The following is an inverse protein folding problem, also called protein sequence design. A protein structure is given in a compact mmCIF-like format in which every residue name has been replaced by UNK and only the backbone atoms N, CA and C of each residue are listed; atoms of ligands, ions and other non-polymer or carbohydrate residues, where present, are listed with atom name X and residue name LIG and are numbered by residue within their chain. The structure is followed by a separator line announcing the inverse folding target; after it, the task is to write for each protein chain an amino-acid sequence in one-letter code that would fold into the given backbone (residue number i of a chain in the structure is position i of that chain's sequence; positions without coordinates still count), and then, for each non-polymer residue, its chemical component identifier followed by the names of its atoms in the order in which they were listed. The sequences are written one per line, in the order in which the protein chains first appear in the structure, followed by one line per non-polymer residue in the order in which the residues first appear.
data_IF_227700089723
#
_entry.id   IF_227700089723
#
_cell.length_a   1.000
_cell.length_b   1.000
_cell.length_c   1.000
_cell.angle_alpha   90.00
_cell.angle_beta   90.00
_cell.angle_gamma   90.00
#
_symmetry.space_group_name_H-M   'P 1'
#
loop_
_entity.id
_entity.type
_entity.pdbx_description
1 polymer ?
#
# COMPACT_ATOMS: atom_id res chain seq x y z
N UNK A 1 22.63 32.03 -0.07
CA UNK A 1 22.31 30.76 -0.16
C UNK A 1 20.85 30.24 -1.20
N UNK A 2 22.11 29.56 -2.10
CA UNK A 2 21.44 29.22 -3.75
C UNK A 2 20.32 27.37 -3.04
N UNK A 3 19.12 28.08 -2.43
CA UNK A 3 18.23 26.21 -2.48
C UNK A 3 18.53 25.61 -3.71
N UNK A 4 19.12 24.58 -3.12
CA UNK A 4 19.70 22.97 -4.61
C UNK A 4 18.01 22.68 -4.31
N UNK A 5 16.99 23.38 -5.44
CA UNK A 5 16.30 22.67 -6.22
C UNK A 5 16.67 21.81 -6.91
N UNK A 6 16.43 20.09 -6.23
CA UNK A 6 17.10 19.12 -6.66
C UNK A 6 16.06 18.63 -7.55
N UNK A 7 15.47 19.51 -9.06
CA UNK A 7 14.61 18.99 -9.95
C UNK A 7 15.61 17.78 -10.61
N UNK A 8 15.42 16.79 -10.05
CA UNK A 8 15.40 15.54 -11.02
C UNK A 8 14.58 15.27 -11.38
N UNK A 9 14.62 15.40 -13.11
CA UNK A 9 13.43 14.70 -13.69
C UNK A 9 13.24 13.57 -13.67
N UNK A 10 11.89 12.92 -13.45
CA UNK A 10 11.60 12.00 -13.32
C UNK A 10 11.75 11.36 -14.15
N UNK A 11 12.28 10.34 -13.60
CA UNK A 11 12.71 8.71 -14.59
C UNK A 11 11.56 8.36 -15.34
N UNK A 12 12.13 7.42 -16.83
CA UNK A 12 10.60 7.14 -17.34
C UNK A 12 9.50 6.45 -16.46
N UNK A 13 10.55 5.50 -15.58
CA UNK A 13 9.69 5.16 -15.03
C UNK A 13 9.24 5.95 -13.78
N UNK A 14 9.29 6.70 -13.40
CA UNK A 14 8.38 7.45 -12.06
C UNK A 14 7.35 7.82 -13.25
N UNK A 15 7.62 8.43 -13.99
CA UNK A 15 6.51 9.17 -14.84
C UNK A 15 5.36 7.94 -15.56
N UNK A 16 5.63 7.11 -15.47
CA UNK A 16 4.57 5.92 -15.90
C UNK A 16 3.81 5.49 -14.53
N UNK A 17 4.81 5.33 -13.27
CA UNK A 17 4.24 5.12 -12.12
C UNK A 17 2.95 6.13 -11.68
N UNK A 18 3.38 8.00 -11.53
CA UNK A 18 2.84 8.63 -11.59
C UNK A 18 1.18 8.40 -12.06
N UNK A 19 1.83 8.41 -13.82
CA UNK A 19 0.67 8.29 -14.76
C UNK A 19 -0.55 7.56 -13.95
N UNK A 20 -0.32 5.90 -14.11
CA UNK A 20 -0.81 4.80 -13.12
C UNK A 20 -1.55 4.83 -12.38
N UNK A 21 -0.84 5.58 -11.02
CA UNK A 21 -1.44 6.07 -9.73
C UNK A 21 -3.20 6.90 -10.21
N UNK A 22 -2.51 7.96 -10.88
CA UNK A 22 -3.40 9.37 -11.06
C UNK A 22 -4.61 8.56 -11.98
N UNK A 23 -4.46 7.65 -12.88
CA UNK A 23 -5.71 7.12 -13.62
C UNK A 23 -6.41 5.92 -12.86
N UNK A 24 -5.74 5.25 -11.78
CA UNK A 24 -6.61 4.21 -10.86
C UNK A 24 -7.23 5.21 -9.45
N UNK A 25 -6.79 5.86 -9.38
CA UNK A 25 -7.41 7.20 -8.10
C UNK A 25 -7.42 8.39 -7.93
N UNK A 26 -7.68 9.25 -9.41
CA UNK A 26 -7.70 9.99 -10.22
C UNK A 26 -6.47 11.43 -8.93
N UNK A 27 -5.58 10.56 -8.40
CA UNK A 27 -4.39 11.42 -7.23
C UNK A 27 -3.34 10.94 -8.21
N UNK A 28 -2.48 12.37 -7.68
CA UNK A 28 -1.23 11.82 -7.76
C UNK A 28 -0.69 11.26 -6.97
N UNK A 29 0.50 10.57 -7.51
CA UNK A 29 1.58 9.12 -6.20
C UNK A 29 1.73 9.74 -5.03
N UNK A 30 2.19 11.26 -4.98
CA UNK A 30 2.60 11.87 -3.78
C UNK A 30 1.49 11.72 -2.96
N UNK A 31 0.25 12.12 -3.10
CA UNK A 31 -1.20 11.92 -2.62
C UNK A 31 -1.63 10.96 -1.69
N UNK A 32 -0.84 9.94 -2.19
CA UNK A 32 -1.51 8.24 -1.70
C UNK A 32 -1.38 8.27 -0.32
N UNK A 33 -2.08 7.46 0.32
CA UNK A 33 -1.90 7.30 1.71
C UNK A 33 -0.97 6.76 2.40
N UNK A 34 0.08 7.42 3.60
CA UNK A 34 1.66 6.46 4.53
C UNK A 34 1.41 4.94 4.11
N UNK A 35 0.53 4.68 4.42
CA UNK A 35 0.73 3.05 4.65
C UNK A 35 1.23 2.46 3.39
N UNK A 36 0.78 3.60 1.66
CA UNK A 36 0.58 2.33 0.86
C UNK A 36 2.01 2.65 0.25
N UNK A 37 3.48 3.59 1.23
CA UNK A 37 4.97 3.89 0.63
C UNK A 37 5.46 2.38 1.49
N UNK A 38 6.27 1.99 0.54
CA UNK A 38 7.11 0.81 1.38
C UNK A 38 8.15 1.09 1.93
N UNK A 39 8.01 1.41 3.77
CA UNK A 39 8.83 2.08 4.36
C UNK A 39 10.01 0.96 5.02
N UNK A 40 9.91 -0.13 4.82
CA UNK A 40 10.38 -1.45 4.62
C UNK A 40 10.86 -2.10 3.42
N UNK A 41 12.28 -2.77 3.34
CA UNK A 41 12.08 -3.24 2.06
C UNK A 41 11.68 -4.39 2.20
N UNK A 42 10.94 -4.53 1.27
CA UNK A 42 10.07 -6.04 0.97
C UNK A 42 10.74 -6.94 -0.24
N UNK A 43 10.31 -8.26 -0.45
CA UNK A 43 10.71 -9.06 -1.70
C UNK A 43 9.79 -8.94 -2.60
N UNK A 44 10.77 -9.07 -3.85
CA UNK A 44 10.15 -8.59 -5.19
C UNK A 44 9.20 -9.72 -5.50
N UNK A 45 8.12 -9.62 -4.91
CA UNK A 45 6.80 -10.50 -4.99
C UNK A 45 5.63 -9.99 -6.28
N UNK A 46 6.19 -9.12 -7.29
CA UNK A 46 4.98 -8.38 -8.10
C UNK A 46 5.93 -8.21 -9.23
N UNK A 47 5.37 -8.03 -10.50
CA UNK A 47 5.81 -7.62 -11.82
C UNK A 47 5.52 -6.01 -11.69
N UNK A 48 4.81 -5.48 -11.41
CA UNK A 48 4.86 -4.02 -10.86
C UNK A 48 5.43 -3.28 -9.52
N UNK A 49 5.55 -2.25 -9.38
CA UNK A 49 5.74 -1.88 -7.85
C UNK A 49 5.10 -1.91 -6.89
N UNK A 50 5.89 -2.12 -5.82
CA UNK A 50 4.43 -2.90 -4.71
C UNK A 50 3.28 -1.62 -4.41
N UNK A 51 3.95 -0.24 -4.28
CA UNK A 51 3.30 0.92 -4.03
C UNK A 51 1.74 0.76 -4.70
N UNK A 52 2.00 0.43 -6.40
CA UNK A 52 0.61 0.04 -6.70
C UNK A 52 -0.48 -0.98 -5.99
N UNK A 53 0.30 -2.19 -6.16
CA UNK A 53 -0.72 -3.04 -5.29
C UNK A 53 -1.49 -2.42 -4.02
N UNK A 54 -0.09 -1.98 -3.23
CA UNK A 54 -0.21 -1.27 -1.86
C UNK A 54 -1.90 -0.57 -1.88
N UNK A 55 -1.40 0.65 -3.09
CA UNK A 55 -3.08 1.52 -3.31
C UNK A 55 -4.14 0.72 -3.44
N UNK A 56 -3.87 -0.54 -4.76
CA UNK A 56 -5.34 -1.10 -4.94
C UNK A 56 -5.99 -1.90 -3.64
N UNK A 57 -5.20 -2.27 -2.91
CA UNK A 57 -5.78 -2.69 -1.43
C UNK A 57 -6.38 -2.04 -0.76
N UNK A 58 -5.58 -0.57 -0.61
CA UNK A 58 -6.59 0.60 -0.15
C UNK A 58 -7.88 0.90 -1.16
N UNK A 59 -7.97 1.12 -1.85
CA UNK A 59 -9.21 1.02 -2.97
C UNK A 59 -9.92 0.23 -2.85
N UNK A 60 -9.60 -0.89 -2.63
CA UNK A 60 -10.45 -2.09 -2.28
C UNK A 60 -11.03 -2.47 -0.71
N UNK A 61 -10.54 -2.13 0.23
CA UNK A 61 -10.90 -1.87 1.47
C UNK A 61 -11.34 -0.69 2.13
N UNK A 62 -11.67 0.21 0.49
CA UNK A 62 -12.26 1.44 0.78
C UNK A 62 -13.83 1.38 0.68
N UNK A 63 -14.10 -0.02 0.21
CA UNK A 63 -15.83 -0.48 -0.80
C UNK A 63 -16.42 -0.71 0.43
N UNK A 64 -15.41 -1.52 1.53
CA UNK A 64 -16.20 -1.74 3.07
C UNK A 64 -16.64 -0.75 4.12
N UNK A 65 -17.65 -0.75 4.86
CA UNK A 65 -18.22 0.04 5.52
C UNK A 65 -16.73 0.32 6.85
N UNK A 66 -16.94 1.32 7.59
CA UNK A 66 -16.23 1.34 8.78
C UNK A 66 -17.03 -0.32 9.65
N UNK A 67 -15.80 -0.60 10.48
CA UNK A 67 -16.32 -2.18 11.56
C UNK A 67 -16.70 -3.50 10.40
N UNK A 68 -16.45 -3.06 9.32
CA UNK A 68 -16.26 -4.30 8.41
C UNK A 68 -15.35 -5.27 8.84
N UNK A 69 -15.51 -6.69 9.28
CA UNK A 69 -14.63 -7.00 9.70
C UNK A 69 -14.36 -8.54 8.65
N UNK A 70 -13.07 -8.80 8.74
CA UNK A 70 -13.02 -10.58 7.96
C UNK A 70 -12.31 -11.09 8.65
N UNK A 71 -12.54 -12.78 8.50
CA UNK A 71 -11.65 -13.66 8.56
C UNK A 71 -9.98 -13.96 8.64
N UNK A 72 -9.49 -14.76 8.78
CA UNK A 72 -8.06 -14.42 8.49
C UNK A 72 -7.93 -14.92 6.76
N UNK A 73 -8.56 -15.81 6.46
CA UNK A 73 -8.62 -16.60 5.25
C UNK A 73 -9.49 -15.78 4.33
N UNK A 74 -10.50 -15.03 4.54
CA UNK A 74 -11.15 -13.84 3.27
C UNK A 74 -10.08 -12.99 3.24
N UNK A 75 -9.78 -12.24 4.27
CA UNK A 75 -8.54 -11.17 4.27
C UNK A 75 -7.73 -11.62 3.42
N UNK A 76 -6.93 -12.68 3.57
CA UNK A 76 -5.79 -12.83 2.40
C UNK A 76 -6.10 -13.31 1.09
N UNK A 77 -7.60 -13.46 1.36
CA UNK A 77 -7.79 -13.81 -0.43
C UNK A 77 -8.34 -12.74 -0.76
N UNK A 78 -8.88 -11.48 -0.21
CA UNK A 78 -8.89 -9.92 -0.69
C UNK A 78 -7.59 -9.73 -1.11
N UNK A 79 -6.49 -9.69 -0.42
CA UNK A 79 -5.24 -9.32 -0.63
C UNK A 79 -4.48 -9.82 -2.20
N UNK A 80 -5.14 -10.92 -2.36
CA UNK A 80 -4.44 -12.21 -3.18
C UNK A 80 -4.95 -11.68 -4.36
N UNK A 81 -6.50 -11.27 -4.25
CA UNK A 81 -7.06 -11.03 -5.42
C UNK A 81 -7.05 -9.94 -6.25
N UNK A 82 -5.99 -8.94 -5.30
CA UNK A 82 -5.67 -7.23 -6.12
C UNK A 82 -4.74 -7.64 -6.80
N UNK A 83 -4.58 -7.56 -8.10
CA UNK A 83 -3.38 -6.82 -9.59
C UNK A 83 -3.05 -9.00 -9.62
N UNK A 84 -4.35 -9.84 -9.25
CA UNK A 84 -3.89 -11.16 -9.15
C UNK A 84 -2.67 -11.58 -9.86
N UNK A 85 -3.05 -10.81 -11.53
CA UNK A 85 -1.83 -11.18 -12.76
C UNK A 85 -0.68 -10.87 -12.24
N UNK A 86 -0.24 -9.78 -11.48
CA UNK A 86 0.85 -9.32 -11.04
C UNK A 86 1.89 -10.14 -10.25
N UNK A 87 0.60 -11.27 -9.44
CA UNK A 87 1.90 -11.65 -8.62
C UNK A 87 2.86 -12.54 -9.60
N UNK A 88 4.13 -12.67 -9.04
CA UNK A 88 5.15 -13.17 -9.49
C UNK A 88 5.01 -14.56 -8.96
N UNK A 89 6.00 -15.94 -9.74
CA UNK A 89 5.70 -17.03 -9.51
C UNK A 89 7.20 -17.31 -9.34
N UNK A 90 7.95 -17.55 -8.49
CA UNK A 90 9.33 -17.89 -8.27
C UNK A 90 9.35 -19.25 -8.79
N UNK A 91 10.51 -19.63 -10.16
CA UNK A 91 10.64 -21.15 -9.83
C UNK A 91 11.21 -21.83 -8.69
N UNK A 92 12.15 -21.19 -7.83
CA UNK A 92 12.97 -21.88 -6.84
C UNK A 92 11.79 -21.62 -5.84
N UNK A 93 10.80 -21.79 -5.41
CA UNK A 93 9.86 -21.07 -4.09
C UNK A 93 8.44 -21.27 -4.70
N UNK A 94 7.52 -22.08 -3.26
CA UNK A 94 6.60 -22.10 -3.23
C UNK A 94 5.96 -20.78 -3.38
N UNK A 95 5.07 -20.39 -4.52
CA UNK A 95 4.27 -18.80 -4.57
C UNK A 95 3.95 -18.29 -3.43
N UNK A 96 2.72 -19.25 -2.67
CA UNK A 96 2.35 -19.04 -1.77
C UNK A 96 3.48 -18.47 -0.72
N UNK A 97 4.65 -18.78 -0.73
CA UNK A 97 5.21 -18.69 0.46
C UNK A 97 5.65 -16.67 0.37
N UNK A 98 5.96 -16.34 -0.21
CA UNK A 98 6.48 -15.09 -0.75
C UNK A 98 5.13 -14.15 -0.64
N UNK A 99 4.12 -14.64 -0.93
CA UNK A 99 2.83 -14.01 -0.93
C UNK A 99 2.30 -13.98 0.41
N UNK A 100 2.57 -14.91 1.32
CA UNK A 100 2.28 -15.06 2.81
C UNK A 100 3.00 -14.06 3.82
N UNK A 101 4.13 -13.75 3.17
CA UNK A 101 5.62 -13.00 2.96
C UNK A 101 4.83 -11.64 3.92
N UNK A 102 4.78 -10.98 1.95
CA UNK A 102 4.52 -9.60 1.74
C UNK A 102 2.83 -9.55 2.65
N UNK A 103 1.70 -10.31 2.41
CA UNK A 103 0.79 -10.07 2.75
C UNK A 103 0.56 -9.77 4.33
N UNK A 104 1.66 -10.78 5.11
CA UNK A 104 1.45 -10.58 6.20
C UNK A 104 2.53 -9.62 7.07
N UNK A 105 3.50 -9.09 6.64
CA UNK A 105 4.14 -7.41 6.70
C UNK A 105 2.92 -6.53 6.48
N UNK A 106 2.26 -6.28 5.07
CA UNK A 106 1.50 -5.19 4.97
C UNK A 106 0.29 -5.56 5.84
N UNK A 107 -0.32 -6.37 6.11
CA UNK A 107 -1.51 -6.57 6.96
C UNK A 107 -0.57 -5.59 8.75
N UNK A 108 0.65 -5.91 8.98
CA UNK A 108 1.32 -5.96 9.83
C UNK A 108 1.47 -4.09 10.05
N UNK A 109 1.60 -3.51 8.94
CA UNK A 109 1.38 -2.34 8.88
C UNK A 109 0.44 -1.58 8.65
N UNK A 110 -0.65 -1.90 7.79
CA UNK A 110 -2.24 -2.00 8.21
C UNK A 110 -2.66 -1.50 9.51
N UNK A 111 -2.10 -2.57 10.54
CA UNK A 111 -2.82 -2.76 11.96
C UNK A 111 -1.59 -1.48 13.17
N UNK A 112 -0.19 -1.26 12.04
CA UNK A 112 0.33 -0.16 12.79
C UNK A 112 -0.34 1.42 12.41
N UNK A 113 -0.79 1.47 11.34
CA UNK A 113 -1.27 2.93 10.96
C UNK A 113 -2.66 2.67 11.46
N UNK A 114 -3.09 2.06 12.10
CA UNK A 114 -4.49 2.23 12.91
C UNK A 114 -5.59 1.48 11.76
N UNK A 115 -5.14 1.64 10.42
CA UNK A 115 -6.10 1.64 9.31
C UNK A 115 -7.16 0.51 9.92
N UNK A 116 -6.84 -0.91 10.31
CA UNK A 116 -7.56 -2.37 10.93
C UNK A 116 -7.10 -2.72 12.25
N UNK A 117 -7.67 -3.08 13.05
CA UNK A 117 -6.93 -3.84 14.20
C UNK A 117 -7.18 -5.23 14.38
N UNK A 118 -6.84 -6.25 14.67
CA UNK A 118 -6.82 -7.73 15.32
C UNK A 118 -7.38 -7.68 16.39
N UNK A 119 -8.93 -8.75 16.45
CA UNK A 119 -9.83 -9.32 17.50
C UNK A 119 -10.46 -10.07 16.94
N UNK A 120 -10.19 -11.64 18.15
CA UNK A 120 -10.34 -12.88 18.18
C UNK A 120 -10.48 -13.37 16.34
N UNK A 121 -9.27 -13.61 16.02
CA UNK A 121 -8.82 -14.04 14.90
C UNK A 121 -9.65 -13.27 13.33
N UNK A 122 -10.19 -11.94 13.58
CA UNK A 122 -10.71 -10.96 13.28
C UNK A 122 -9.73 -10.26 12.64
N UNK A 123 -9.80 -9.43 11.27
CA UNK A 123 -9.13 -8.18 11.20
C UNK A 123 -10.36 -7.12 10.79
N UNK A 124 -10.64 -6.28 11.72
CA UNK A 124 -11.58 -5.28 11.91
C UNK A 124 -10.94 -3.86 11.21
N UNK A 125 -11.87 -3.17 9.85
CA UNK A 125 -11.74 -1.90 9.58
C UNK A 125 -12.41 -0.71 10.69
N UNK A 126 -10.87 -0.07 11.17
CA UNK A 126 -11.68 0.95 12.34
C UNK A 126 -11.04 2.71 11.60
N UNK A 127 -10.12 2.99 10.91
CA UNK A 127 -10.44 3.81 10.14
C UNK A 127 -10.04 3.97 7.88
N UNK A 128 -10.26 4.61 7.58
CA UNK A 128 -10.25 5.38 6.10
C UNK A 128 -8.47 5.42 6.50
N UNK A 129 -7.74 4.94 5.15
CA UNK A 129 -6.51 5.84 4.94
C UNK A 129 -6.92 7.23 4.39
N UNK A 130 -5.93 7.80 4.91
CA UNK A 130 -6.25 9.20 4.51
C UNK A 130 -5.51 9.71 3.05
N UNK A 131 -5.78 10.34 2.39
CA UNK A 131 -5.45 10.71 0.81
C UNK A 131 -4.82 12.26 1.34
N UNK A 132 -3.79 12.80 0.73
CA UNK A 132 -3.08 13.93 1.09
C UNK A 132 -3.01 14.68 -0.12
N UNK A 133 -3.59 15.70 -0.16
CA UNK A 133 -3.74 17.23 -0.93
C UNK A 133 -2.71 18.14 -0.79
N UNK A 134 -1.82 18.29 0.43
CA UNK A 134 -0.81 18.42 0.72
C UNK A 134 0.31 17.80 1.10
N UNK A 135 1.46 18.64 0.57
CA UNK A 135 2.91 17.77 1.14
C UNK A 135 3.04 17.74 2.69
N UNK A 136 2.96 18.95 3.46
CA UNK A 136 3.25 19.48 4.25
C UNK A 136 2.88 19.04 5.28
N UNK A 137 0.99 18.83 5.25
CA UNK A 137 0.11 17.75 6.33
C UNK A 137 1.02 16.31 6.20
N UNK A 138 1.46 15.58 5.13
CA UNK A 138 1.39 14.27 5.10
C UNK A 138 2.81 14.42 5.58
N UNK A 139 3.92 15.63 5.64
CA UNK A 139 5.37 15.77 6.27
C UNK A 139 5.00 15.67 7.69
N UNK A 140 3.97 16.30 8.18
CA UNK A 140 4.12 16.30 9.76
C UNK A 140 3.13 14.74 10.52
N UNK A 141 2.68 14.47 9.95
CA UNK A 141 2.23 12.83 10.31
C UNK A 141 3.10 12.24 10.33
N UNK A 142 4.02 11.93 9.63
CA UNK A 142 5.22 11.42 9.41
C UNK A 142 6.50 11.71 10.52
N UNK A 143 6.34 13.00 10.75
CA UNK A 143 7.23 13.67 12.23
C UNK A 143 6.73 12.56 13.22
N UNK A 144 5.25 13.07 14.05
CA UNK A 144 4.47 12.73 14.48
C UNK A 144 4.59 10.70 15.32
N UNK A 145 5.16 10.88 14.34
CA UNK A 145 5.37 9.26 14.57
C UNK A 145 6.98 8.30 14.01
N UNK A 146 7.88 9.21 14.75
CA UNK A 146 9.04 9.19 14.73
C UNK A 146 9.45 9.31 16.02
#
# INVERSE_FOLDING_TARGET
MLKKKQYHFPSKKIRELSLTTLRLTGHALSECPLVCHDLIASWPAMSIPIIIWRIGVILEIEKFPLFYSWGNKEWKNLLIKVNKSDWLFPGCLPPETIRNIIINQYTNELIAFKVICREDNHLILIHRPQWFNDAQLKLQLVKRRS
#
